data_IF_347091555935
#
_entry.id   IF_347091555935
#
_cell.length_a   1.000
_cell.length_b   1.000
_cell.length_c   1.000
_cell.angle_alpha   90.00
_cell.angle_beta   90.00
_cell.angle_gamma   90.00
#
_symmetry.space_group_name_H-M   'P 1'
#
loop_
_entity.id
_entity.type
_entity.pdbx_description
1 polymer ?
#
# COMPACT_ATOMS: atom_id res chain seq x y z
N UNK A 1 -19.61 -15.03 21.25
CA UNK A 1 -19.89 -15.43 19.81
C UNK A 1 -18.93 -14.67 18.84
N UNK A 2 -17.72 -15.27 18.62
CA UNK A 2 -16.98 -14.51 17.50
C UNK A 2 -17.64 -14.54 15.89
N UNK A 3 -18.05 -13.47 15.35
CA UNK A 3 -18.42 -13.37 14.42
C UNK A 3 -17.11 -13.76 13.27
N UNK A 4 -16.97 -14.79 12.85
CA UNK A 4 -15.56 -15.56 11.76
C UNK A 4 -16.39 -14.65 10.19
N UNK A 5 -15.85 -13.00 9.98
CA UNK A 5 -16.21 -12.79 9.10
C UNK A 5 -15.31 -13.22 8.03
N UNK A 6 -15.53 -13.94 6.89
CA UNK A 6 -14.97 -15.11 5.92
C UNK A 6 -15.26 -13.95 4.44
N UNK A 7 -14.01 -13.49 4.58
CA UNK A 7 -14.12 -12.72 3.18
C UNK A 7 -13.60 -13.24 2.18
N UNK A 8 -14.33 -13.76 1.36
CA UNK A 8 -14.60 -14.95 0.32
C UNK A 8 -13.62 -13.75 -0.89
N UNK A 9 -12.53 -14.64 -1.39
CA UNK A 9 -11.95 -14.72 -2.26
C UNK A 9 -12.89 -14.77 -3.73
N UNK A 10 -13.01 -13.81 -4.66
CA UNK A 10 -13.68 -14.27 -5.92
C UNK A 10 -12.96 -15.04 -6.72
N UNK A 11 -13.23 -16.27 -7.07
CA UNK A 11 -12.13 -17.41 -7.62
C UNK A 11 -11.93 -17.12 -8.93
N UNK A 12 -12.27 -15.87 -9.58
CA UNK A 12 -11.87 -14.67 -11.20
C UNK A 12 -10.93 -13.65 -11.10
N UNK A 13 -10.70 -13.97 -10.15
CA UNK A 13 -9.26 -12.84 -9.50
C UNK A 13 -7.77 -12.70 -9.92
N UNK A 14 -7.18 -12.11 -10.27
CA UNK A 14 -5.63 -12.60 -10.69
C UNK A 14 -5.34 -11.33 -9.00
N UNK A 15 -5.69 -12.49 -7.61
CA UNK A 15 -5.69 -11.90 -6.76
C UNK A 15 -4.29 -12.55 -5.74
N UNK A 16 -3.96 -12.31 -5.38
CA UNK A 16 -2.60 -13.14 -4.63
C UNK A 16 -2.82 -12.50 -2.78
N UNK A 17 -2.76 -13.64 -1.85
CA UNK A 17 -2.79 -13.26 -0.61
C UNK A 17 -1.41 -13.09 0.15
N UNK A 18 -0.19 -13.91 -0.50
CA UNK A 18 1.15 -13.99 0.08
C UNK A 18 2.19 -13.11 -0.78
N UNK A 19 2.94 -12.43 -0.85
CA UNK A 19 3.96 -11.93 -1.76
C UNK A 19 5.15 -11.97 -1.40
N UNK A 20 6.05 -12.33 -1.52
CA UNK A 20 7.98 -11.95 -1.65
C UNK A 20 8.51 -11.97 -2.55
N UNK A 21 8.78 -10.86 -3.17
CA UNK A 21 9.38 -10.26 -3.97
C UNK A 21 10.59 -9.04 -4.11
N UNK A 22 11.88 -9.66 -4.73
CA UNK A 22 13.60 -9.37 -3.76
C UNK A 22 13.39 -8.02 -4.72
N UNK A 23 12.98 -7.93 -5.86
CA UNK A 23 13.36 -7.08 -6.24
C UNK A 23 12.11 -5.97 -6.79
N UNK A 24 11.08 -6.71 -7.52
CA UNK A 24 10.03 -6.03 -7.84
C UNK A 24 9.07 -7.41 -8.44
N UNK A 25 7.57 -6.57 -7.87
CA UNK A 25 6.27 -7.01 -7.56
C UNK A 25 5.40 -6.76 -8.20
N UNK A 26 4.86 -6.43 -9.26
CA UNK A 26 3.62 -6.16 -9.23
C UNK A 26 2.25 -7.13 -9.19
N UNK A 27 1.03 -6.39 -9.00
CA UNK A 27 -0.24 -7.04 -9.00
C UNK A 27 -1.60 -6.95 -9.68
N UNK A 28 -2.22 -7.46 -9.76
CA UNK A 28 -3.60 -6.54 -10.02
C UNK A 28 -4.16 -6.33 -9.19
N UNK A 29 -4.28 -7.31 -8.13
CA UNK A 29 -5.11 -7.34 -6.53
C UNK A 29 -4.59 -8.05 -5.56
N UNK A 30 -4.25 -7.28 -4.13
CA UNK A 30 -3.65 -7.45 -3.45
C UNK A 30 -4.48 -7.58 -2.18
N UNK A 31 -5.07 -9.09 -1.42
CA UNK A 31 -5.76 -9.37 -0.12
C UNK A 31 -5.10 -9.86 0.81
N UNK A 32 -4.11 -9.64 1.50
CA UNK A 32 -3.14 -9.71 2.26
C UNK A 32 -1.79 -8.90 2.34
N UNK A 33 -0.45 -9.66 2.47
CA UNK A 33 0.82 -9.25 2.70
C UNK A 33 1.69 -9.52 1.48
N UNK A 34 1.90 -8.14 1.17
CA UNK A 34 3.17 -8.27 0.23
C UNK A 34 4.55 -7.68 1.26
N UNK A 35 5.59 -8.10 0.72
CA UNK A 35 6.76 -7.50 1.12
C UNK A 35 8.26 -7.80 0.08
N UNK A 36 9.05 -6.61 -0.18
CA UNK A 36 9.74 -6.13 -1.17
C UNK A 36 10.40 -5.07 -1.17
N UNK A 37 11.13 -5.12 -1.88
CA UNK A 37 12.04 -3.67 -2.52
C UNK A 37 10.57 -2.60 -3.04
N UNK A 38 10.22 -3.30 -4.14
CA UNK A 38 8.98 -2.53 -4.88
C UNK A 38 7.93 -3.44 -4.99
N UNK A 39 7.01 -2.79 -4.43
CA UNK A 39 5.74 -3.05 -4.53
C UNK A 39 4.94 -2.09 -5.26
N UNK A 40 3.40 -2.66 -6.11
CA UNK A 40 2.98 -2.23 -7.08
C UNK A 40 1.74 -2.95 -7.03
N UNK A 41 0.67 -2.13 -6.76
CA UNK A 41 -0.69 -2.62 -7.04
C UNK A 41 -1.68 -2.16 -7.68
N UNK A 42 -2.36 -2.63 -8.76
CA UNK A 42 -2.91 -1.74 -10.11
C UNK A 42 -4.50 -1.31 -9.16
N UNK A 43 -5.02 -2.59 -8.78
CA UNK A 43 -6.32 -2.12 -8.79
C UNK A 43 -7.44 -2.43 -7.57
N UNK A 44 -7.04 -3.48 -6.66
CA UNK A 44 -7.31 -3.50 -4.66
C UNK A 44 -6.54 -3.73 -4.12
N UNK A 45 -5.85 -3.13 -3.08
CA UNK A 45 -5.33 -3.74 -1.98
C UNK A 45 -6.20 -3.78 -1.06
N UNK A 46 -5.99 -4.57 -0.14
CA UNK A 46 -6.75 -4.96 1.45
C UNK A 46 -5.46 -5.79 1.92
N UNK A 47 -4.91 -5.11 2.85
CA UNK A 47 -3.93 -6.13 3.62
C UNK A 47 -2.90 -4.74 4.30
N UNK A 48 -1.56 -5.34 4.08
CA UNK A 48 -0.15 -4.73 4.08
C UNK A 48 0.68 -4.74 2.80
N UNK A 49 1.62 -3.51 3.04
CA UNK A 49 2.83 -3.84 2.05
C UNK A 49 3.86 -3.29 2.68
N UNK A 50 5.07 -3.96 2.75
CA UNK A 50 6.52 -3.50 3.44
C UNK A 50 7.59 -3.61 2.56
N UNK A 51 8.14 -2.63 2.02
CA UNK A 51 9.31 -2.40 1.43
C UNK A 51 9.85 -1.26 1.41
N UNK A 52 10.67 -0.64 0.33
CA UNK A 52 11.40 0.48 -0.27
C UNK A 52 10.40 1.45 -0.78
N UNK A 53 9.57 1.01 -1.44
CA UNK A 53 8.67 1.85 -2.93
C UNK A 53 7.39 0.90 -2.40
N UNK A 54 6.27 1.45 -2.59
CA UNK A 54 4.79 0.59 -2.98
C UNK A 54 3.87 1.41 -3.49
N UNK A 55 3.68 1.10 -4.70
CA UNK A 55 2.90 2.23 -5.15
C UNK A 55 1.37 1.17 -5.29
N UNK A 56 -0.05 2.12 -5.06
CA UNK A 56 -1.41 1.77 -5.09
C UNK A 56 -1.98 2.61 -5.80
N UNK A 57 -2.70 2.04 -6.75
CA UNK A 57 -3.23 3.05 -8.35
C UNK A 57 -4.66 3.20 -8.11
N UNK A 58 -5.40 2.45 -7.11
CA UNK A 58 -6.91 2.29 -6.73
C UNK A 58 -7.43 2.14 -5.68
N UNK A 59 -8.25 1.63 -5.22
CA UNK A 59 -8.52 1.39 -4.23
C UNK A 59 -7.41 0.68 -2.70
N UNK A 60 -7.34 1.44 -2.53
CA UNK A 60 -6.41 1.14 -0.78
C UNK A 60 -6.79 1.23 0.74
N UNK A 61 -7.04 -0.06 1.03
CA UNK A 61 -7.68 -0.53 2.56
C UNK A 61 -6.46 -1.04 3.23
N UNK A 62 -5.65 -0.40 3.83
CA UNK A 62 -4.41 -1.09 4.19
C UNK A 62 -3.44 -0.85 4.95
N UNK A 63 -2.39 -1.09 5.76
CA UNK A 63 -1.01 -0.53 5.92
C UNK A 63 -0.14 -0.36 4.85
N UNK A 64 0.90 0.79 4.71
CA UNK A 64 1.66 0.40 4.14
C UNK A 64 3.39 1.18 4.34
N UNK A 65 3.75 0.42 4.84
CA UNK A 65 5.34 0.61 5.49
C UNK A 65 6.63 0.99 4.40
N UNK A 66 6.62 1.77 3.95
CA UNK A 66 8.24 2.36 3.12
C UNK A 66 8.81 3.54 2.70
N UNK A 67 9.92 3.59 2.44
CA UNK A 67 10.30 5.10 2.45
C UNK A 67 9.53 5.92 1.50
N UNK A 68 9.30 5.08 0.89
CA UNK A 68 8.31 5.94 -0.85
C UNK A 68 6.91 5.42 -0.46
N UNK A 69 5.88 5.85 -0.49
CA UNK A 69 4.08 5.30 -0.85
C UNK A 69 3.81 6.21 -1.60
N UNK A 70 3.17 5.90 -2.66
CA UNK A 70 2.66 6.59 -3.89
C UNK A 70 0.93 5.61 -3.77
N UNK A 71 -0.03 6.45 -4.09
CA UNK A 71 -1.01 5.89 -4.01
C UNK A 71 -2.30 6.56 -4.48
N UNK A 72 -2.91 6.55 -5.27
CA UNK A 72 -4.11 7.23 -6.20
C UNK A 72 -5.33 7.41 -4.78
N UNK A 73 -5.40 8.97 -4.44
CA UNK A 73 -6.89 9.56 -3.32
C UNK A 73 -7.90 9.02 -4.09
N UNK A 74 -8.04 7.90 -3.58
CA UNK A 74 -9.63 6.99 -3.26
C UNK A 74 -9.45 6.29 -2.02
N UNK A 75 -9.27 6.71 -0.87
CA UNK A 75 -8.91 6.46 0.50
C UNK A 75 -10.00 6.27 1.40
N UNK A 76 -10.46 5.17 2.20
CA UNK A 76 -11.43 4.94 3.25
C UNK A 76 -10.53 4.83 4.31
N UNK A 77 -9.70 4.14 4.54
CA UNK A 77 -9.28 3.84 5.44
C UNK A 77 -7.65 3.07 5.25
N UNK A 78 -6.60 4.03 5.53
CA UNK A 78 -5.10 4.14 5.58
C UNK A 78 -3.93 4.59 6.51
N UNK A 79 -3.04 3.78 7.20
CA UNK A 79 -2.48 4.40 7.90
C UNK A 79 -0.98 3.91 7.11
N UNK A 80 -0.10 5.02 7.16
CA UNK A 80 1.65 5.44 6.53
C UNK A 80 2.10 5.35 7.61
N UNK A 81 3.54 4.97 7.96
CA UNK A 81 4.32 5.49 8.96
C UNK A 81 5.61 6.32 8.48
N UNK A 82 5.77 7.46 8.99
CA UNK A 82 6.88 8.41 9.25
C UNK A 82 7.64 9.06 8.00
N UNK A 83 8.11 8.62 7.30
CA UNK A 83 9.27 9.32 6.51
C UNK A 83 8.48 9.89 5.20
N UNK A 84 7.02 9.20 4.63
CA UNK A 84 6.44 10.25 3.72
C UNK A 84 5.96 11.24 4.22
N UNK A 85 5.36 11.32 5.58
CA UNK A 85 4.77 12.23 6.22
C UNK A 85 5.81 13.19 6.39
N UNK A 86 7.13 12.79 6.76
CA UNK A 86 7.97 14.23 7.41
C UNK A 86 8.08 14.57 5.88
N UNK A 87 8.46 14.07 4.45
CA UNK A 87 8.82 14.51 3.41
C UNK A 87 7.36 15.81 2.93
N UNK A 88 6.35 15.38 3.08
CA UNK A 88 5.33 16.21 2.65
C UNK A 88 5.40 17.38 3.73
N UNK A 89 5.63 17.19 4.82
CA UNK A 89 5.44 18.31 6.42
C UNK A 89 6.99 19.13 5.36
N UNK A 90 7.58 18.62 5.26
CA UNK A 90 8.94 19.63 4.65
C UNK A 90 8.33 20.66 3.42
N UNK A 91 7.93 20.21 2.73
CA UNK A 91 6.78 20.80 1.32
C UNK A 91 6.16 21.73 1.67
N UNK A 92 5.69 21.91 3.62
CA UNK A 92 4.42 23.30 3.73
C UNK A 92 5.04 24.22 3.90
N UNK A 93 6.45 23.81 4.55
CA UNK A 93 7.26 25.07 5.09
C UNK A 93 7.54 26.09 3.97
N UNK A 94 7.23 27.07 3.83
CA UNK A 94 7.81 28.13 2.89
C UNK A 94 9.19 28.20 3.13
N UNK A 95 9.77 28.03 1.64
CA UNK A 95 10.89 28.71 1.33
C UNK A 95 11.83 30.08 2.17
N UNK A 96 12.48 29.90 2.59
CA UNK A 96 12.61 30.75 3.74
C UNK A 96 14.10 31.54 2.61
N UNK A 97 13.98 32.27 1.68
CA UNK A 97 14.30 33.09 0.65
C UNK A 97 15.72 34.27 2.04
N UNK A 98 16.10 34.48 2.11
CA UNK A 98 17.67 35.23 2.54
C UNK A 98 17.92 36.18 1.59
#
# INVERSE_FOLDING_TARGET
MTSEKTIKIPPKTQTEVFRLNLIHGNVENLYGLNVGIFNSVNNSMIGAQVGIVNLSDKNTYGWQFAIINMAEKKDYSRFRQALQIYLLELKKIPPVYK
#
